data_IF_406775644224
#
_entry.id   IF_406775644224
#
_cell.length_a   1.000
_cell.length_b   1.000
_cell.length_c   1.000
_cell.angle_alpha   90.00
_cell.angle_beta   90.00
_cell.angle_gamma   90.00
#
_symmetry.space_group_name_H-M   'P 1'
#
loop_
_entity.id
_entity.type
_entity.pdbx_description
1 polymer ?
#
# COMPACT_ATOMS: atom_id res chain seq x y z
N UNK A 1 8.78 6.39 12.69
CA UNK A 1 10.05 6.34 11.45
C UNK A 1 9.53 7.27 10.36
N UNK A 2 11.20 7.95 9.57
CA UNK A 2 10.60 9.10 8.11
C UNK A 2 10.57 7.46 7.54
N UNK A 3 9.62 7.71 6.56
CA UNK A 3 9.53 6.67 5.55
C UNK A 3 9.60 8.20 4.35
N UNK A 4 9.79 8.11 3.09
CA UNK A 4 9.91 9.28 1.99
C UNK A 4 10.49 8.25 0.88
N UNK A 5 9.90 8.62 -0.49
CA UNK A 5 10.15 8.42 -1.80
C UNK A 5 11.52 8.85 -1.88
N UNK A 6 12.16 9.53 -1.53
CA UNK A 6 13.30 10.62 -1.60
C UNK A 6 14.71 9.75 -1.18
N UNK A 7 15.10 10.20 -2.21
CA UNK A 7 16.95 8.95 -1.65
C UNK A 7 17.26 9.80 -0.60
N UNK A 8 17.05 10.95 -0.08
CA UNK A 8 17.53 11.78 0.67
C UNK A 8 16.91 12.35 1.61
N UNK A 9 16.91 13.09 3.16
CA UNK A 9 15.79 13.55 3.89
C UNK A 9 16.72 15.01 4.24
N UNK A 10 15.92 15.80 3.81
CA UNK A 10 16.67 17.35 4.44
C UNK A 10 16.82 17.30 5.56
N UNK A 11 18.46 17.99 5.60
CA UNK A 11 18.71 18.53 6.99
C UNK A 11 18.68 17.34 8.02
N UNK A 12 18.96 16.53 7.50
CA UNK A 12 19.47 14.98 7.75
C UNK A 12 21.16 14.49 7.18
N UNK A 13 21.85 13.46 8.18
CA UNK A 13 22.75 12.87 7.22
C UNK A 13 23.16 11.60 7.49
N UNK A 14 22.48 10.65 6.40
CA UNK A 14 22.58 9.35 6.57
C UNK A 14 24.05 8.79 7.29
N UNK A 15 24.00 8.03 8.12
CA UNK A 15 25.61 7.38 8.98
C UNK A 15 25.69 5.88 8.29
N UNK A 16 24.21 5.39 8.11
CA UNK A 16 24.73 4.22 7.57
C UNK A 16 23.92 3.34 6.77
N UNK A 17 24.36 2.53 6.09
CA UNK A 17 23.17 1.77 5.62
C UNK A 17 23.28 0.19 5.82
N UNK A 18 21.47 -0.25 5.90
CA UNK A 18 21.84 -1.60 5.83
C UNK A 18 21.16 -2.31 5.05
N UNK A 19 20.97 -2.53 3.74
CA UNK A 19 20.53 -3.00 2.71
C UNK A 19 19.23 -2.64 2.23
N UNK A 20 18.53 -3.19 1.77
CA UNK A 20 17.14 -3.14 0.85
C UNK A 20 16.30 -3.65 1.34
N UNK A 21 15.37 -2.80 1.97
CA UNK A 21 14.15 -4.07 2.64
C UNK A 21 13.09 -3.53 2.09
N UNK A 22 11.48 -4.61 1.72
CA UNK A 22 10.40 -4.84 1.36
C UNK A 22 9.44 -4.93 2.03
N UNK A 23 8.16 -4.70 1.65
CA UNK A 23 6.54 -5.04 2.18
C UNK A 23 5.49 -5.31 1.14
N UNK A 24 5.40 -6.73 1.27
CA UNK A 24 4.64 -7.03 -0.05
C UNK A 24 3.02 -7.69 1.22
N UNK A 25 1.79 -7.65 0.42
CA UNK A 25 0.61 -7.67 1.06
C UNK A 25 -0.22 -8.51 -0.34
N UNK A 26 -1.00 -9.23 -0.40
CA UNK A 26 -1.96 -9.69 -1.24
C UNK A 26 -3.19 -9.79 -0.78
N UNK A 27 -4.83 -8.90 -1.18
CA UNK A 27 -5.94 -9.18 -0.54
C UNK A 27 -6.39 -9.55 -1.49
N UNK A 28 -7.01 -10.84 -1.51
CA UNK A 28 -7.88 -11.24 -2.12
C UNK A 28 -9.79 -11.18 -1.67
N UNK A 29 -10.67 -10.94 -2.47
CA UNK A 29 -12.06 -10.81 -1.70
C UNK A 29 -12.92 -12.29 -2.14
N UNK A 30 -13.65 -12.53 -1.48
CA UNK A 30 -15.04 -13.14 -2.00
C UNK A 30 -16.02 -13.02 -3.25
N UNK A 31 -15.72 -13.33 -4.08
CA UNK A 31 -16.22 -13.52 -5.57
C UNK A 31 -17.99 -12.55 -5.25
N UNK A 32 -18.83 -12.61 -4.58
CA UNK A 32 -19.91 -12.20 -4.08
C UNK A 32 -20.04 -10.41 -4.31
N UNK A 33 -18.68 -9.69 -4.54
CA UNK A 33 -18.85 -8.49 -4.67
C UNK A 33 -18.60 -7.87 -5.53
N UNK A 34 -18.05 -9.04 -6.67
CA UNK A 34 -17.73 -8.54 -7.94
C UNK A 34 -19.44 -8.23 -8.71
N UNK A 35 -20.59 -8.76 -8.50
CA UNK A 35 -21.67 -8.70 -9.19
C UNK A 35 -22.24 -7.19 -9.17
N UNK A 36 -22.09 -6.91 -7.73
CA UNK A 36 -22.38 -5.20 -7.42
C UNK A 36 -21.12 -4.43 -8.13
N UNK A 37 -20.31 -4.78 -8.83
CA UNK A 37 -19.05 -3.98 -9.01
C UNK A 37 -19.45 -3.79 -10.61
N UNK A 38 -19.92 -4.98 -11.18
CA UNK A 38 -20.22 -4.80 -12.78
C UNK A 38 -21.29 -4.18 -13.13
N UNK A 39 -22.27 -3.72 -11.74
CA UNK A 39 -23.43 -2.99 -12.18
C UNK A 39 -23.12 -1.39 -11.84
N UNK A 40 -22.36 -1.40 -10.96
CA UNK A 40 -21.65 0.15 -10.61
C UNK A 40 -20.49 0.75 -11.99
N UNK A 41 -19.95 -0.27 -12.89
CA UNK A 41 -19.10 -0.17 -14.22
C UNK A 41 -20.22 0.60 -15.08
N UNK A 42 -20.87 0.19 -15.45
CA UNK A 42 -22.18 0.69 -16.30
C UNK A 42 -22.56 2.26 -16.18
N UNK A 43 -22.49 2.58 -14.92
CA UNK A 43 -23.05 4.13 -14.36
C UNK A 43 -22.14 4.98 -14.50
N UNK A 44 -20.56 4.64 -14.37
CA UNK A 44 -19.16 5.15 -14.29
C UNK A 44 -18.82 5.84 -12.79
N UNK A 45 -17.72 5.83 -11.99
CA UNK A 45 -17.60 5.97 -10.95
C UNK A 45 -16.37 5.29 -10.46
N UNK A 46 -15.70 5.87 -8.92
CA UNK A 46 -15.04 5.24 -8.34
C UNK A 46 -15.31 3.61 -7.57
N UNK A 47 -14.99 2.54 -7.68
CA UNK A 47 -15.21 1.42 -7.25
C UNK A 47 -14.61 1.61 -5.83
N UNK A 48 -15.88 2.08 -5.11
CA UNK A 48 -15.02 2.85 -3.13
C UNK A 48 -14.34 1.37 -2.05
N UNK A 49 -15.23 0.31 -3.00
CA UNK A 49 -14.61 -0.79 -1.95
C UNK A 49 -13.57 -1.53 -2.51
N UNK A 50 -12.89 -1.41 -4.39
CA UNK A 50 -11.11 -1.61 -4.32
C UNK A 50 -10.68 -0.53 -3.90
N UNK A 51 -10.64 0.79 -3.89
CA UNK A 51 -9.91 1.57 -3.55
C UNK A 51 -9.81 1.34 -1.81
N UNK A 52 -10.83 1.31 -1.01
CA UNK A 52 -10.97 1.02 0.37
C UNK A 52 -9.36 -0.28 0.07
N UNK A 53 -9.92 -1.20 -0.19
CA UNK A 53 -9.12 -2.76 -0.33
C UNK A 53 -7.39 -2.09 -0.66
N UNK A 54 -7.27 -1.12 -2.00
CA UNK A 54 -5.78 -0.77 -2.10
C UNK A 54 -5.60 -0.38 -0.80
N UNK A 55 -5.85 1.15 -0.48
CA UNK A 55 -5.18 1.64 0.84
C UNK A 55 -5.38 0.87 1.66
N UNK A 56 -6.07 -0.06 2.50
CA UNK A 56 -5.64 -1.67 3.54
C UNK A 56 -4.67 -2.31 2.92
N UNK A 57 -4.07 -2.95 1.72
CA UNK A 57 -3.21 -3.24 1.72
C UNK A 57 -1.63 -2.12 1.35
N UNK A 58 -1.80 -1.45 0.94
CA UNK A 58 -0.61 -0.79 1.05
C UNK A 58 -0.34 -0.05 2.43
N UNK A 59 -1.35 0.19 3.14
CA UNK A 59 -0.54 0.48 4.78
C UNK A 59 0.09 -0.87 4.96
N UNK A 60 -0.54 -2.01 4.84
CA UNK A 60 0.05 -3.46 5.51
C UNK A 60 1.65 -3.59 4.99
N UNK A 61 1.59 -3.26 3.94
CA UNK A 61 2.44 -3.06 2.61
C UNK A 61 4.28 -2.44 3.65
N UNK A 62 3.02 -1.34 3.98
CA UNK A 62 4.32 -0.06 4.57
C UNK A 62 4.75 -0.60 6.13
N UNK A 63 3.46 -1.39 6.74
CA UNK A 63 3.82 -1.90 8.08
C UNK A 63 4.92 -2.88 7.84
N UNK A 64 4.72 -3.95 7.31
CA UNK A 64 6.10 -5.09 6.69
C UNK A 64 7.26 -4.91 6.41
N UNK A 65 7.34 -3.53 5.64
CA UNK A 65 8.52 -2.86 4.94
C UNK A 65 9.28 -2.35 6.39
N UNK A 66 8.62 -1.44 7.29
CA UNK A 66 8.46 -0.87 8.78
C UNK A 66 9.68 -2.08 9.37
N UNK A 67 8.98 -2.73 9.59
CA UNK A 67 9.07 -3.67 10.61
C UNK A 67 10.40 -4.40 10.03
N UNK A 68 10.90 -4.72 8.83
CA UNK A 68 11.67 -5.38 8.39
C UNK A 68 13.00 -4.50 8.11
N UNK A 69 12.97 -3.04 8.26
CA UNK A 69 13.61 -2.10 8.73
C UNK A 69 14.23 -1.77 10.44
N UNK A 70 14.27 -2.50 11.11
CA UNK A 70 14.51 -2.57 12.58
C UNK A 70 15.28 -4.13 12.95
#
# INVERSE_FOLDING_TARGET
>A
MIIATTNDVQDKRIVKTFGLVKGNTIRARHIGRDIMAAFRNLVGGEVSDYTKMMAEAREQALDRMSAEAN
#
